data_IF_141056727557
#
_entry.id   IF_141056727557
#
_cell.length_a   1.000
_cell.length_b   1.000
_cell.length_c   1.000
_cell.angle_alpha   90.00
_cell.angle_beta   90.00
_cell.angle_gamma   90.00
#
_symmetry.space_group_name_H-M   'P 1'
#
loop_
_entity.id
_entity.type
_entity.pdbx_description
1 polymer ?
#
# COMPACT_ATOMS: atom_id res chain seq x y z
N UNK A 1 -8.07 -17.07 10.21
CA UNK A 1 -8.58 -15.82 11.13
C UNK A 1 -8.92 -14.88 10.44
N UNK A 2 -9.95 -14.42 10.63
CA UNK A 2 -10.04 -12.78 10.35
C UNK A 2 -9.50 -11.90 11.37
N UNK A 3 -8.34 -11.69 11.48
CA UNK A 3 -8.48 -10.11 12.54
C UNK A 3 -8.74 -9.10 11.54
N UNK A 4 -9.97 -9.07 11.69
CA UNK A 4 -10.29 -7.86 11.09
C UNK A 4 -9.82 -6.39 11.63
N UNK A 5 -8.69 -5.63 11.03
CA UNK A 5 -8.57 -4.34 11.64
C UNK A 5 -9.44 -3.81 11.70
N UNK A 6 -9.97 -2.92 12.61
CA UNK A 6 -11.10 -2.19 12.73
C UNK A 6 -10.69 -0.58 12.55
N UNK A 7 -11.72 -0.07 11.50
CA UNK A 7 -11.18 1.22 10.78
C UNK A 7 -10.85 2.20 11.92
N UNK A 8 -9.83 2.70 11.38
CA UNK A 8 -8.96 3.59 12.57
C UNK A 8 -9.71 4.91 12.14
N UNK A 9 -10.24 5.15 13.36
CA UNK A 9 -10.73 6.64 13.99
C UNK A 9 -10.10 7.82 14.24
N UNK A 10 -9.87 8.96 13.65
CA UNK A 10 -9.43 10.33 13.74
C UNK A 10 -11.09 11.17 14.30
N UNK A 11 -10.66 11.14 16.01
CA UNK A 11 -12.23 12.05 16.34
C UNK A 11 -11.46 13.46 16.32
N UNK A 12 -12.55 14.23 16.12
CA UNK A 12 -12.60 15.82 15.82
C UNK A 12 -11.20 15.99 14.33
N UNK A 13 -11.34 15.25 13.53
CA UNK A 13 -10.86 15.52 12.19
C UNK A 13 -11.78 15.13 11.44
N UNK A 14 -11.69 16.31 9.63
CA UNK A 14 -12.25 15.54 8.76
C UNK A 14 -11.67 14.90 7.98
N UNK A 15 -12.22 13.76 7.62
CA UNK A 15 -12.08 12.74 6.96
C UNK A 15 -12.72 12.17 5.73
N UNK A 16 -12.20 12.61 4.63
CA UNK A 16 -12.99 12.92 3.44
C UNK A 16 -12.02 11.40 2.66
N UNK A 17 -13.21 10.26 2.41
CA UNK A 17 -13.10 9.17 2.39
C UNK A 17 -13.96 9.29 0.73
N UNK A 18 -12.80 8.32 -0.16
CA UNK A 18 -12.98 7.84 -1.59
C UNK A 18 -13.44 9.34 -2.57
N UNK A 19 -12.87 9.94 -1.93
CA UNK A 19 -13.28 11.34 -3.04
C UNK A 19 -13.15 10.86 -4.70
N UNK A 20 -14.01 11.90 -5.48
CA UNK A 20 -13.46 11.61 -7.10
C UNK A 20 -12.30 12.20 -7.09
N UNK A 21 -11.45 11.29 -8.54
CA UNK A 21 -10.01 12.02 -9.20
C UNK A 21 -10.39 13.69 -9.13
N UNK A 22 -10.81 14.14 -9.70
CA UNK A 22 -11.10 15.94 -9.94
C UNK A 22 -11.09 16.46 -8.57
N UNK A 23 -11.61 15.96 -7.21
CA UNK A 23 -11.90 16.43 -6.49
C UNK A 23 -10.30 16.63 -5.59
N UNK A 24 -9.90 15.19 -5.30
CA UNK A 24 -8.22 14.99 -5.01
C UNK A 24 -7.31 15.86 -5.57
N UNK A 25 -7.01 16.09 -7.43
CA UNK A 25 -6.45 16.69 -7.91
C UNK A 25 -7.06 18.28 -7.58
N UNK A 26 -7.88 18.74 -7.63
CA UNK A 26 -8.01 20.11 -6.73
C UNK A 26 -7.41 20.59 -5.76
N UNK A 27 -7.95 19.80 -4.33
CA UNK A 27 -7.18 19.85 -3.47
C UNK A 27 -5.82 19.20 -3.25
N UNK A 28 -5.09 19.08 -4.01
CA UNK A 28 -3.51 18.61 -3.87
C UNK A 28 -3.47 20.18 -4.53
N UNK A 29 -3.98 20.53 -5.90
CA UNK A 29 -3.62 22.45 -5.85
C UNK A 29 -4.03 23.27 -4.96
N UNK A 30 -5.11 23.38 -4.71
CA UNK A 30 -5.28 24.18 -3.33
C UNK A 30 -4.45 24.13 -2.34
N UNK A 31 -3.81 23.14 -1.98
CA UNK A 31 -3.07 22.78 -0.61
C UNK A 31 -1.55 22.51 -1.55
N UNK A 32 -1.62 23.12 -2.27
CA UNK A 32 0.51 23.11 -3.16
C UNK A 32 0.95 21.69 -2.99
N UNK A 33 0.38 20.89 -3.00
CA UNK A 33 0.99 19.09 -3.39
C UNK A 33 1.46 19.21 -4.23
N UNK A 34 1.21 19.48 -5.27
CA UNK A 34 1.61 19.16 -7.05
C UNK A 34 1.18 20.82 -7.46
N UNK A 35 1.38 20.40 -9.36
CA UNK A 35 1.29 21.61 -10.14
C UNK A 35 0.19 20.45 -11.02
N UNK A 36 -0.19 21.04 -12.22
CA UNK A 36 -0.52 20.82 -13.45
C UNK A 36 -0.25 21.06 -14.53
N UNK A 37 0.60 19.95 -15.35
CA UNK A 37 1.16 20.06 -16.54
C UNK A 37 0.35 20.15 -17.46
N UNK A 38 1.02 20.74 -18.86
CA UNK A 38 0.10 20.94 -19.90
C UNK A 38 -0.70 20.57 -20.75
N UNK A 39 -0.71 19.38 -19.96
CA UNK A 39 -1.70 18.13 -20.57
C UNK A 39 -2.66 17.65 -19.59
N UNK A 40 -2.69 18.64 -18.17
CA UNK A 40 -3.78 18.71 -17.10
C UNK A 40 -3.13 17.33 -16.46
N UNK A 41 -2.12 16.35 -16.55
CA UNK A 41 -1.65 15.83 -15.64
C UNK A 41 -1.55 16.56 -14.30
N UNK A 42 -1.23 16.33 -12.95
CA UNK A 42 -1.09 16.33 -11.62
C UNK A 42 0.50 15.84 -11.61
N UNK A 43 1.00 17.00 -11.19
CA UNK A 43 2.35 16.49 -11.14
C UNK A 43 3.13 16.86 -9.25
N UNK A 44 3.34 15.65 -8.55
CA UNK A 44 3.59 15.81 -7.55
C UNK A 44 5.49 15.80 -7.56
N UNK A 45 5.51 16.45 -6.56
CA UNK A 45 6.89 16.33 -5.86
C UNK A 45 7.11 15.46 -5.12
N UNK A 46 8.25 14.61 -4.82
CA UNK A 46 8.37 13.39 -3.41
C UNK A 46 8.94 13.32 -2.68
N UNK A 47 9.97 15.04 -3.10
CA UNK A 47 10.55 15.46 -1.98
C UNK A 47 12.49 15.18 -2.08
N UNK A 48 13.19 14.92 -1.35
CA UNK A 48 14.58 14.51 -1.47
C UNK A 48 15.06 13.45 -1.76
N UNK A 49 13.69 12.02 -1.52
CA UNK A 49 13.50 11.12 -2.32
C UNK A 49 12.49 10.92 -3.08
N UNK A 50 13.39 10.24 -4.46
CA UNK A 50 12.55 9.84 -5.14
C UNK A 50 12.42 8.65 -5.41
N UNK A 51 12.71 7.60 -4.81
CA UNK A 51 12.19 6.35 -5.19
C UNK A 51 12.39 5.71 -4.04
N UNK A 52 12.49 4.49 -3.68
CA UNK A 52 12.54 3.47 -2.83
C UNK A 52 13.53 3.91 -1.50
N UNK A 53 13.29 2.94 -0.43
CA UNK A 53 14.04 2.56 0.62
C UNK A 53 14.05 2.04 0.98
N UNK A 54 14.67 0.94 -0.10
CA UNK A 54 14.63 -0.47 0.84
C UNK A 54 15.64 -1.04 2.61
N UNK A 55 16.79 -0.02 2.51
CA UNK A 55 17.24 0.31 4.10
C UNK A 55 15.68 0.64 5.27
N UNK A 56 15.04 1.28 5.07
CA UNK A 56 14.34 2.20 5.90
C UNK A 56 13.15 1.50 5.98
N UNK A 57 12.78 -0.10 5.22
CA UNK A 57 11.71 -1.37 5.46
C UNK A 57 12.00 -1.93 6.67
N UNK A 58 11.35 -1.93 7.65
CA UNK A 58 10.92 -3.57 8.74
C UNK A 58 9.84 -3.68 8.89
N UNK A 59 10.16 -5.32 9.16
CA UNK A 59 8.77 -6.15 9.03
C UNK A 59 8.56 -6.50 10.95
N UNK A 60 7.79 -6.15 11.65
CA UNK A 60 7.28 -6.43 13.13
C UNK A 60 7.99 -8.16 13.14
N UNK A 61 8.24 -8.11 14.34
CA UNK A 61 8.71 -9.53 14.40
C UNK A 61 7.90 -9.92 15.36
N UNK A 62 6.76 -11.12 15.38
CA UNK A 62 6.23 -11.72 16.57
C UNK A 62 6.42 -13.10 16.43
N UNK A 63 6.41 -13.79 17.74
CA UNK A 63 6.30 -15.27 17.69
C UNK A 63 5.67 -16.50 16.53
N UNK A 64 4.51 -15.81 16.58
CA UNK A 64 3.79 -15.84 15.27
C UNK A 64 4.06 -16.20 13.84
N UNK A 65 4.70 -15.29 12.90
CA UNK A 65 5.17 -14.98 12.09
C UNK A 65 6.63 -15.13 12.14
N UNK A 66 7.25 -15.50 12.96
CA UNK A 66 9.04 -15.58 13.12
C UNK A 66 9.12 -16.16 11.86
N UNK A 67 8.82 -17.57 12.01
CA UNK A 67 9.32 -18.44 11.31
C UNK A 67 8.72 -18.55 9.83
N UNK A 68 8.27 -17.35 9.36
CA UNK A 68 7.33 -17.34 8.36
C UNK A 68 7.79 -16.58 7.39
N UNK A 69 8.73 -15.60 8.20
CA UNK A 69 9.17 -14.84 7.18
C UNK A 69 11.04 -14.76 7.30
N UNK A 70 11.35 -14.77 5.87
CA UNK A 70 12.89 -14.71 5.22
C UNK A 70 13.71 -13.24 5.79
N UNK A 71 13.95 -13.55 6.64
CA UNK A 71 14.72 -12.32 7.58
C UNK A 71 16.44 -12.10 6.83
N UNK A 72 16.23 -10.84 6.98
CA UNK A 72 17.55 -10.58 6.02
C UNK A 72 17.60 -8.78 5.90
N UNK A 73 18.92 -8.68 4.77
CA UNK A 73 18.92 -6.75 4.68
C UNK A 73 17.23 -6.71 3.76
N UNK A 74 16.73 -7.39 3.47
CA UNK A 74 15.01 -7.11 2.54
C UNK A 74 14.39 -7.01 3.48
N UNK A 75 14.19 -7.67 4.77
CA UNK A 75 13.13 -8.29 5.48
C UNK A 75 13.90 -7.87 6.82
N UNK A 76 14.00 -6.89 7.39
CA UNK A 76 14.95 -6.41 8.79
C UNK A 76 13.54 -6.28 9.92
N UNK A 77 13.81 -6.69 11.08
CA UNK A 77 12.99 -7.26 11.86
C UNK A 77 13.15 -5.37 12.60
N UNK A 78 11.78 -5.67 13.49
CA UNK A 78 11.30 -4.47 14.76
C UNK A 78 10.72 -5.40 15.51
N UNK A 79 10.82 -4.74 17.19
CA UNK A 79 10.54 -5.48 18.04
C UNK A 79 8.84 -5.06 17.82
N UNK A 80 7.89 -5.80 18.29
CA UNK A 80 6.28 -4.75 18.41
C UNK A 80 6.29 -4.06 19.41
N UNK A 81 7.13 -3.88 20.12
CA UNK A 81 6.92 -2.70 21.19
C UNK A 81 7.44 -1.16 20.58
N UNK A 82 8.03 -1.48 19.80
CA UNK A 82 8.82 -0.46 18.70
C UNK A 82 7.54 -0.22 17.50
N UNK A 83 7.67 -1.36 17.05
CA UNK A 83 6.40 -0.74 15.88
C UNK A 83 5.19 -0.35 16.97
N UNK A 84 4.35 -0.60 17.83
CA UNK A 84 3.87 0.06 18.70
C UNK A 84 3.96 1.56 18.74
N UNK A 85 5.21 1.85 19.01
CA UNK A 85 5.46 3.77 19.57
C UNK A 85 5.47 4.22 18.41
N UNK A 86 5.82 3.64 17.31
CA UNK A 86 6.04 4.25 16.24
C UNK A 86 4.21 4.35 15.28
N UNK A 87 3.72 3.41 15.89
CA UNK A 87 2.34 3.18 15.09
C UNK A 87 1.53 4.49 16.02
N UNK A 88 1.68 4.47 17.36
CA UNK A 88 1.38 5.70 18.13
C UNK A 88 1.12 7.30 17.41
N UNK A 89 2.85 7.16 17.43
CA UNK A 89 3.68 8.62 17.11
C UNK A 89 2.70 8.72 15.57
N UNK A 90 2.41 7.77 14.45
CA UNK A 90 1.96 8.02 13.64
C UNK A 90 0.34 9.05 13.80
N UNK A 91 0.04 8.06 14.56
CA UNK A 91 -2.00 8.39 14.61
C UNK A 91 -1.76 9.51 15.32
N UNK A 92 -1.13 9.81 16.26
CA UNK A 92 -0.95 11.18 17.17
C UNK A 92 -0.42 12.30 16.44
N UNK A 93 0.55 12.14 15.90
CA UNK A 93 0.47 13.07 14.29
C UNK A 93 -0.55 13.44 13.29
N UNK A 94 -1.10 12.44 12.97
CA UNK A 94 -2.27 12.42 12.39
C UNK A 94 -3.31 13.00 12.88
N UNK A 95 -3.42 12.89 14.12
CA UNK A 95 -4.41 13.77 15.04
C UNK A 95 -4.27 15.12 15.02
N UNK A 96 -2.83 15.60 14.51
CA UNK A 96 -2.78 16.85 14.63
C UNK A 96 -3.62 17.74 13.34
N UNK A 97 -3.98 17.04 12.20
CA UNK A 97 -4.33 17.62 11.07
C UNK A 97 -5.77 18.01 10.91
N UNK A 98 -6.12 18.83 10.46
CA UNK A 98 -7.80 19.19 10.15
C UNK A 98 -8.41 18.42 9.59
N UNK A 99 -7.72 17.71 8.46
CA UNK A 99 -8.29 17.05 7.45
C UNK A 99 -6.97 16.14 7.09
N UNK A 100 -8.12 14.73 7.28
CA UNK A 100 -7.08 13.52 6.38
C UNK A 100 -7.48 13.07 5.21
N UNK A 101 -7.52 12.23 4.13
CA UNK A 101 -8.04 11.24 3.01
C UNK A 101 -7.74 9.92 3.39
N UNK A 102 -9.38 9.40 3.21
CA UNK A 102 -9.27 7.92 2.72
C UNK A 102 -9.42 7.47 2.01
N UNK A 103 -9.03 6.37 1.41
CA UNK A 103 -9.20 5.44 -0.11
C UNK A 103 -9.81 4.40 0.55
N UNK A 104 -10.59 4.03 0.04
CA UNK A 104 -11.33 2.35 1.14
C UNK A 104 -11.35 1.67 -0.57
N UNK A 105 -10.62 0.22 -0.88
CA UNK A 105 -10.59 -0.30 -2.13
C UNK A 105 -10.43 -1.88 -1.80
N UNK A 106 -10.11 -2.38 -2.86
CA UNK A 106 -9.38 -3.69 -2.89
C UNK A 106 -8.10 -3.82 -3.74
N UNK A 107 -6.93 -4.32 -3.38
CA UNK A 107 -6.07 -5.42 -3.67
C UNK A 107 -5.93 -6.15 -4.15
N UNK A 108 -6.25 -6.96 -5.76
CA UNK A 108 -6.93 -8.19 -6.32
C UNK A 108 -7.84 -7.56 -6.83
N UNK A 109 -7.97 -8.54 -8.39
CA UNK A 109 -9.07 -7.90 -8.98
C UNK A 109 -10.29 -9.37 -8.64
N UNK A 110 -9.93 -10.58 -8.91
CA UNK A 110 -10.34 -11.69 -8.04
C UNK A 110 -11.25 -11.75 -7.03
N UNK A 111 -12.46 -11.40 -6.57
CA UNK A 111 -13.54 -11.15 -5.12
C UNK A 111 -13.27 -12.47 -4.23
N UNK A 112 -12.79 -13.54 -4.42
CA UNK A 112 -12.51 -14.47 -3.92
C UNK A 112 -11.31 -14.14 -2.91
N UNK A 113 -9.96 -14.04 -3.53
CA UNK A 113 -8.96 -13.61 -3.34
C UNK A 113 -8.44 -11.52 -2.94
N UNK A 114 -9.44 -11.06 -3.26
CA UNK A 114 -9.21 -9.46 -3.25
C UNK A 114 -8.95 -9.58 -1.29
N UNK A 115 -8.27 -8.57 -1.10
CA UNK A 115 -7.97 -8.10 0.20
C UNK A 115 -8.76 -6.65 -0.13
N UNK A 116 -9.42 -6.17 1.43
CA UNK A 116 -9.92 -5.21 1.81
C UNK A 116 -8.77 -4.40 1.91
N UNK A 117 -8.43 -2.82 1.66
CA UNK A 117 -7.42 -2.10 1.72
C UNK A 117 -7.87 -0.52 2.15
N UNK A 118 -7.81 -0.19 3.37
CA UNK A 118 -7.81 0.87 3.78
C UNK A 118 -6.34 1.98 3.42
N UNK A 119 -6.36 3.04 2.97
CA UNK A 119 -4.91 3.54 3.10
C UNK A 119 -5.42 5.18 3.66
N UNK A 120 -4.87 5.93 4.67
CA UNK A 120 -5.40 7.12 5.31
C UNK A 120 -3.86 8.09 5.37
N UNK A 121 -3.82 9.17 4.35
CA UNK A 121 -3.08 10.03 4.17
C UNK A 121 -3.46 11.78 4.79
N UNK A 122 -2.01 11.96 4.94
CA UNK A 122 -2.42 13.34 4.83
C UNK A 122 -2.14 14.54 3.87
N UNK A 123 -1.83 13.51 2.86
CA UNK A 123 -1.65 14.69 1.08
C UNK A 123 -2.76 13.74 0.53
N UNK A 124 -3.85 14.56 -0.21
CA UNK A 124 -4.70 14.01 -1.15
C UNK A 124 -4.18 13.89 -2.64
N UNK A 125 -3.14 14.03 -3.03
CA UNK A 125 -2.47 13.34 -3.95
C UNK A 125 -1.87 11.54 -3.90
N UNK A 126 -1.80 11.44 -2.25
CA UNK A 126 -1.22 10.18 -2.06
C UNK A 126 -2.61 9.16 -1.80
N UNK A 127 -3.92 9.96 -1.63
CA UNK A 127 -5.05 9.11 -2.02
C UNK A 127 -5.16 9.17 -3.29
N UNK A 128 -5.11 9.96 -4.07
CA UNK A 128 -5.36 10.03 -5.68
C UNK A 128 -4.59 8.91 -6.29
N UNK A 129 -3.39 8.67 -5.73
CA UNK A 129 -2.49 7.62 -5.70
C UNK A 129 -3.17 6.11 -5.75
N UNK A 130 -3.45 5.99 -4.43
CA UNK A 130 -4.29 4.74 -4.01
C UNK A 130 -5.51 4.50 -4.85
N UNK A 131 -6.07 5.51 -5.27
CA UNK A 131 -7.28 5.88 -6.35
C UNK A 131 -7.13 5.06 -7.50
N UNK A 132 -5.85 5.22 -8.07
CA UNK A 132 -5.17 4.88 -9.33
C UNK A 132 -4.99 3.48 -9.43
N UNK A 133 -4.33 2.87 -8.52
CA UNK A 133 -3.24 1.81 -8.24
C UNK A 133 -4.07 1.04 -7.94
N UNK A 134 -5.33 0.91 -6.94
CA UNK A 134 -6.18 -0.05 -6.53
C UNK A 134 -7.36 0.05 -7.07
N UNK A 135 -7.72 -1.44 -6.84
CA UNK A 135 -9.38 -0.97 -6.81
C UNK A 135 -10.84 0.16 -6.04
N UNK A 136 -11.06 1.18 -6.49
CA UNK A 136 -11.70 1.92 -5.78
C UNK A 136 -13.22 0.83 -5.09
N UNK A 137 -13.69 1.17 -3.81
CA UNK A 137 -14.90 0.27 -3.65
C UNK A 137 -15.99 1.16 -3.59
N UNK A 138 -15.63 2.52 -3.96
CA UNK A 138 -17.09 3.24 -3.72
C UNK A 138 -17.54 3.65 -1.80
N UNK A 139 -17.65 2.91 -1.15
CA UNK A 139 -17.95 2.59 0.47
C UNK A 139 -17.42 3.68 0.81
N UNK A 140 -18.03 4.55 1.35
CA UNK A 140 -17.83 5.56 2.01
C UNK A 140 -17.64 5.54 3.44
N UNK A 141 -18.73 4.62 4.03
CA UNK A 141 -19.48 4.36 5.37
C UNK A 141 -19.12 2.69 5.84
N UNK A 142 -18.54 2.05 6.84
CA UNK A 142 -18.83 1.11 7.49
C UNK A 142 -17.83 -0.61 6.40
N UNK A 143 -16.25 0.40 6.22
CA UNK A 143 -15.87 -0.46 5.10
C UNK A 143 -14.66 -1.03 6.20
N UNK A 144 -14.71 -3.01 6.17
CA UNK A 144 -14.18 -3.59 6.82
C UNK A 144 -12.37 -3.71 6.20
N UNK A 145 -11.64 -3.09 6.52
CA UNK A 145 -10.51 -3.61 5.95
C UNK A 145 -9.82 -4.69 6.65
N UNK A 146 -9.05 -5.44 5.21
CA UNK A 146 -8.06 -6.51 6.14
C UNK A 146 -6.89 -5.67 6.42
N UNK A 147 -6.50 -4.72 5.82
CA UNK A 147 -5.04 -3.96 5.63
C UNK A 147 -5.35 -2.61 5.89
N UNK A 148 -4.74 -2.28 6.31
CA UNK A 148 -4.86 -0.74 6.81
C UNK A 148 -3.85 -0.29 6.76
N UNK A 149 -3.16 1.02 5.55
CA UNK A 149 -2.14 2.36 5.78
C UNK A 149 -2.23 3.21 6.57
N UNK A 150 -1.36 3.36 6.85
CA UNK A 150 -1.25 5.10 7.89
C UNK A 150 -0.25 5.60 7.04
N UNK A 151 0.04 6.65 6.59
CA UNK A 151 0.83 7.21 5.35
C UNK A 151 0.73 8.53 6.56
N UNK A 152 1.73 8.75 6.79
CA UNK A 152 2.14 10.23 7.91
C UNK A 152 3.17 10.65 6.80
N UNK A 153 3.29 11.17 5.73
CA UNK A 153 4.79 11.27 4.65
C UNK A 153 5.17 12.36 5.20
N UNK A 154 4.98 13.46 5.68
CA UNK A 154 5.86 14.24 6.46
C UNK A 154 6.39 14.34 8.07
N UNK A 155 5.91 12.99 8.29
CA UNK A 155 6.61 13.04 10.04
C UNK A 155 7.90 12.38 9.80
N UNK A 156 8.64 13.25 10.24
CA UNK A 156 10.42 12.30 10.95
C UNK A 156 10.51 11.96 12.25
N UNK A 157 10.93 11.00 12.33
CA UNK A 157 11.05 10.00 13.40
C UNK A 157 12.61 10.53 14.28
N UNK A 158 12.12 12.19 14.87
CA UNK A 158 13.28 12.44 15.65
C UNK A 158 14.47 11.76 16.63
N UNK A 159 13.50 10.52 17.54
CA UNK A 159 14.29 9.66 18.26
C UNK A 159 14.50 7.94 17.48
N UNK A 160 15.03 7.94 16.03
CA UNK A 160 15.10 7.23 15.14
C UNK A 160 16.19 6.34 15.53
N UNK A 161 17.23 6.48 16.54
CA UNK A 161 18.32 5.68 16.98
C UNK A 161 17.84 4.66 18.19
N UNK A 162 16.98 5.46 18.93
CA UNK A 162 16.50 4.56 20.25
C UNK A 162 15.07 3.47 19.60
N UNK A 163 14.80 3.73 18.77
CA UNK A 163 13.46 2.79 18.09
C UNK A 163 14.25 2.08 17.36
N UNK A 164 16.12 1.95 16.76
CA UNK A 164 16.29 0.85 16.07
C UNK A 164 16.02 0.96 14.57
N UNK A 165 15.88 2.05 13.84
CA UNK A 165 15.82 2.74 13.01
C UNK A 165 17.41 3.09 11.81
N UNK A 166 17.04 3.24 10.94
CA UNK A 166 18.29 3.69 10.26
C UNK A 166 18.62 4.78 9.75
N UNK A 167 16.89 5.52 9.51
CA UNK A 167 16.98 7.10 9.53
C UNK A 167 15.99 7.57 10.20
N UNK A 168 15.20 9.02 9.59
CA UNK A 168 15.01 9.93 10.39
C UNK A 168 13.42 9.61 9.84
N UNK A 169 12.97 8.04 8.90
CA UNK A 169 12.01 7.69 8.14
C UNK A 169 11.96 6.15 8.26
N UNK A 170 10.80 5.66 8.16
CA UNK A 170 10.35 4.80 8.38
C UNK A 170 9.12 3.78 7.50
N UNK A 171 9.11 2.75 6.91
CA UNK A 171 8.45 1.28 6.52
C UNK A 171 8.43 0.80 7.39
N UNK A 172 7.27 0.73 8.24
CA UNK A 172 7.04 -0.63 9.21
C UNK A 172 5.99 -1.48 8.95
N UNK A 173 5.45 -3.15 8.89
CA UNK A 173 4.70 -3.00 8.14
C UNK A 173 4.45 -4.87 9.13
N UNK A 174 3.34 -4.52 9.79
CA UNK A 174 3.10 -6.07 10.83
C UNK A 174 1.93 -7.22 10.07
N UNK A 175 2.54 -7.73 10.00
CA UNK A 175 1.32 -9.31 8.95
C UNK A 175 0.62 -9.82 9.83
N UNK A 176 1.06 -9.74 11.69
CA UNK A 176 -0.26 -10.06 12.42
C UNK A 176 -1.23 -9.01 12.61
N UNK A 177 -0.65 -7.96 13.02
CA UNK A 177 -1.91 -6.65 13.00
C UNK A 177 -2.81 -6.49 11.61
N UNK A 178 -1.89 -6.67 10.21
CA UNK A 178 -2.28 -5.91 9.12
C UNK A 178 -2.17 -4.62 8.69
N UNK A 179 -1.22 -4.18 9.41
CA UNK A 179 -1.05 -2.91 9.23
C UNK A 179 0.56 -2.17 8.90
N UNK A 180 0.52 -1.31 7.99
CA UNK A 180 1.41 -0.51 7.13
C UNK A 180 1.47 0.81 7.51
N UNK A 181 2.76 1.34 8.67
CA UNK A 181 3.04 2.59 9.01
C UNK A 181 4.15 3.70 8.07
N UNK A 182 4.10 3.87 7.21
CA UNK A 182 4.84 4.84 6.55
C UNK A 182 4.98 6.47 7.38
N UNK A 183 6.48 7.02 7.53
CA UNK A 183 6.68 7.75 7.84
C UNK A 183 8.05 8.30 7.01
N UNK A 184 7.78 9.64 6.88
CA UNK A 184 9.06 10.52 6.63
C UNK A 184 9.82 10.62 4.76
N UNK A 185 8.53 9.91 4.55
CA UNK A 185 8.98 9.51 3.02
C UNK A 185 7.74 9.99 2.03
N UNK A 186 7.47 10.79 1.06
CA UNK A 186 6.54 11.61 0.15
C UNK A 186 6.75 10.65 -1.18
N UNK A 187 7.44 9.50 -0.67
CA UNK A 187 7.57 8.43 -2.04
C UNK A 187 6.04 7.80 -2.25
N UNK A 188 5.24 7.52 -2.98
CA UNK A 188 4.10 6.80 -3.35
C UNK A 188 4.13 5.79 -3.64
N UNK A 189 4.79 5.18 -4.44
CA UNK A 189 5.54 4.09 -4.63
C UNK A 189 6.03 2.70 -3.07
N UNK A 190 5.85 3.42 -2.12
CA UNK A 190 6.01 2.52 -0.86
C UNK A 190 4.33 1.93 -0.45
N UNK A 191 3.63 2.63 -0.71
CA UNK A 191 1.85 1.83 -0.37
C UNK A 191 2.05 0.84 -1.71
N UNK A 192 1.82 1.16 -2.76
CA UNK A 192 1.68 0.40 -3.71
C UNK A 192 2.78 -1.03 -3.10
N UNK A 193 3.99 -0.81 -2.99
CA UNK A 193 5.08 -1.98 -2.73
C UNK A 193 4.95 -2.66 -1.50
N UNK A 194 4.01 -1.87 -0.21
CA UNK A 194 4.05 -2.27 1.28
C UNK A 194 2.34 -3.60 1.09
N UNK A 195 1.19 -2.94 0.16
CA UNK A 195 0.49 -3.96 -0.08
C UNK A 195 0.87 -5.42 -0.98
N UNK A 196 1.72 -4.85 -1.62
CA UNK A 196 2.12 -5.92 -2.83
C UNK A 196 3.42 -6.88 -2.23
N UNK A 197 3.56 -6.27 -0.84
CA UNK A 197 4.12 -7.24 0.14
C UNK A 197 3.74 -7.96 0.95
N UNK A 198 2.37 -7.28 1.38
CA UNK A 198 0.76 -7.92 2.45
C UNK A 198 0.58 -9.34 1.03
N UNK A 199 -0.05 -8.57 0.13
CA UNK A 199 -0.48 -10.20 -1.15
C UNK A 199 0.70 -10.79 -1.18
N UNK A 200 1.79 -11.24 -1.15
CA UNK A 200 2.56 -12.09 -0.87
C UNK A 200 2.71 -12.88 0.11
N UNK A 201 2.71 -12.07 1.19
CA UNK A 201 2.25 -12.93 1.99
C UNK A 201 1.41 -13.61 2.61
N UNK A 202 -0.23 -13.02 2.06
CA UNK A 202 -1.63 -13.43 2.41
C UNK A 202 -1.47 -14.38 1.44
N UNK A 203 -1.35 -14.69 0.28
CA UNK A 203 -2.01 -15.27 -0.80
C UNK A 203 -1.24 -16.36 -0.95
N UNK A 204 0.15 -16.88 -0.48
CA UNK A 204 0.74 -18.42 -0.19
C UNK A 204 -0.04 -18.94 1.08
N UNK A 205 -0.78 -18.49 1.76
CA UNK A 205 -1.35 -19.19 3.36
C UNK A 205 -2.85 -19.52 2.65
N UNK A 206 -2.99 -19.10 1.18
CA UNK A 206 -4.55 -19.18 0.51
C UNK A 206 -3.99 -20.33 -0.90
N UNK A 207 -2.92 -21.03 -0.67
CA UNK A 207 -2.29 -21.40 -1.47
C UNK A 207 -2.27 -20.67 -3.26
N UNK A 208 -2.57 -19.81 -3.53
CA UNK A 208 -2.55 -18.63 -4.47
C UNK A 208 -0.87 -18.35 -4.67
N UNK A 209 -0.45 -18.32 -6.15
CA UNK A 209 0.55 -18.02 -6.67
C UNK A 209 1.26 -16.51 -6.25
N UNK A 210 1.87 -15.57 -6.10
CA UNK A 210 2.02 -13.99 -6.14
C UNK A 210 3.09 -14.00 -7.54
N UNK A 211 3.11 -13.27 -8.36
CA UNK A 211 3.49 -12.73 -9.17
C UNK A 211 4.14 -11.15 -9.58
N UNK A 212 5.40 -11.10 -9.46
CA UNK A 212 5.63 -10.07 -10.05
C UNK A 212 6.02 -9.81 -11.56
N UNK A 213 4.59 -9.92 -12.23
CA UNK A 213 4.66 -9.47 -14.00
C UNK A 213 3.51 -8.93 -14.29
N UNK A 214 3.56 -8.26 -15.56
CA UNK A 214 2.81 -8.19 -16.66
C UNK A 214 1.98 -9.48 -17.28
N UNK A 215 0.71 -9.40 -17.45
CA UNK A 215 -0.23 -10.42 -18.43
C UNK A 215 -1.04 -9.64 -19.26
N UNK A 216 -0.87 -10.61 -20.30
CA UNK A 216 -2.23 -10.13 -21.35
C UNK A 216 -2.81 -11.35 -21.94
N UNK A 217 -4.07 -10.72 -22.30
CA UNK A 217 -4.55 -12.38 -23.05
C UNK A 217 -5.30 -11.96 -24.19
N UNK A 218 -5.35 -12.12 -24.91
CA UNK A 218 -6.26 -11.83 -26.49
C UNK A 218 -7.49 -12.73 -25.99
N UNK A 219 -8.47 -11.60 -26.20
CA UNK A 219 -9.90 -12.18 -25.76
C UNK A 219 -10.35 -12.51 -26.88
N UNK A 220 -10.08 -12.71 -27.94
CA UNK A 220 -10.20 -12.84 -29.48
C UNK A 220 -10.13 -14.64 -29.81
N UNK A 221 -8.98 -14.97 -29.16
CA UNK A 221 -8.31 -16.29 -29.30
C UNK A 221 -8.78 -17.20 -27.72
N UNK A 222 -9.34 -18.11 -28.00
CA UNK A 222 -9.57 -18.87 -26.63
C UNK A 222 -8.24 -19.79 -26.68
N UNK A 223 -7.45 -19.65 -27.49
CA UNK A 223 -6.08 -20.85 -27.27
C UNK A 223 -5.30 -19.73 -27.05
N UNK A 224 -4.95 -18.80 -26.74
CA UNK A 224 -4.04 -17.61 -26.02
C UNK A 224 -3.73 -17.94 -24.76
N UNK A 225 -2.81 -18.39 -24.51
CA UNK A 225 -2.25 -18.56 -22.87
C UNK A 225 -1.77 -17.30 -22.39
N UNK A 226 -2.42 -16.53 -21.16
CA UNK A 226 -1.67 -15.13 -20.92
C UNK A 226 -0.54 -15.50 -20.69
N UNK A 227 0.19 -14.23 -21.65
CA UNK A 227 1.28 -14.00 -21.95
C UNK A 227 1.91 -13.39 -20.61
N UNK A 228 3.12 -14.12 -19.94
CA UNK A 228 3.61 -13.52 -18.74
C UNK A 228 4.90 -13.04 -18.98
N UNK A 229 5.28 -11.75 -18.31
CA UNK A 229 6.46 -11.34 -18.57
C UNK A 229 6.76 -10.58 -17.12
N UNK A 230 8.05 -11.12 -17.38
CA UNK A 230 9.04 -10.42 -15.48
C UNK A 230 9.28 -9.41 -15.78
N UNK A 231 9.11 -8.71 -14.35
CA UNK A 231 9.21 -7.12 -13.99
C UNK A 231 10.24 -6.10 -15.03
N UNK A 232 11.08 -6.20 -15.26
CA UNK A 232 12.57 -5.25 -15.97
C UNK A 232 12.02 -4.31 -17.39
N UNK A 233 10.82 -4.74 -18.07
CA UNK A 233 10.91 -3.56 -18.92
C UNK A 233 9.50 -3.63 -19.61
N UNK A 234 9.09 -2.84 -19.05
CA UNK A 234 7.47 -2.39 -18.61
C UNK A 234 7.00 -1.40 -19.07
N UNK A 235 7.27 -0.22 -20.03
CA UNK A 235 6.59 0.82 -19.93
C UNK A 235 6.33 1.09 -21.76
N UNK A 236 6.63 0.03 -22.80
CA UNK A 236 6.84 0.64 -24.32
C UNK A 236 5.63 0.23 -24.94
N UNK A 237 4.99 -0.78 -24.22
CA UNK A 237 3.51 -1.26 -24.57
C UNK A 237 1.97 -1.26 -24.05
N UNK A 238 1.83 -0.05 -23.49
CA UNK A 238 0.31 -0.40 -22.67
C UNK A 238 -0.46 1.15 -23.03
N UNK A 239 -1.56 1.17 -23.65
CA UNK A 239 -2.90 2.05 -23.41
C UNK A 239 -3.61 1.15 -22.84
N UNK A 240 -4.42 1.61 -21.31
CA UNK A 240 -5.69 1.35 -20.55
C UNK A 240 -4.78 0.23 -19.32
N UNK A 241 -5.26 1.00 -17.83
CA UNK A 241 -5.73 0.45 -16.67
C UNK A 241 -4.97 -0.51 -16.35
N UNK A 242 -3.52 -0.59 -15.76
CA UNK A 242 -3.08 -1.64 -15.02
C UNK A 242 -3.56 -2.81 -14.29
N UNK A 243 -4.03 -3.72 -14.76
CA UNK A 243 -4.17 -5.12 -13.85
C UNK A 243 -2.73 -5.06 -12.82
N UNK A 244 -3.28 -4.74 -11.82
CA UNK A 244 -1.92 -4.57 -11.25
C UNK A 244 -0.78 -5.80 -11.00
N UNK A 245 -2.01 -7.16 -10.92
CA UNK A 245 -1.51 -8.56 -10.44
C UNK A 245 -1.86 -9.78 -11.46
N UNK A 246 -1.08 -10.26 -11.80
CA UNK A 246 -1.54 -11.74 -12.34
C UNK A 246 -1.02 -13.00 -11.33
N UNK A 247 -2.28 -13.78 -11.27
CA UNK A 247 -1.88 -14.90 -10.10
C UNK A 247 -3.03 -16.05 -11.03
N UNK A 248 -2.23 -17.02 -10.73
CA UNK A 248 -2.45 -18.14 -10.97
C UNK A 248 -2.92 -19.49 -10.00
N UNK A 249 -4.07 -20.16 -9.84
CA UNK A 249 -4.79 -21.15 -8.61
C UNK A 249 -3.58 -21.69 -9.05
N UNK A 250 -3.20 -22.70 -8.26
CA UNK A 250 -2.82 -23.94 -8.25
C UNK A 250 -3.64 -25.25 -8.23
N UNK A 251 -3.77 -25.62 -9.36
CA UNK A 251 -4.83 -26.92 -9.98
C UNK A 251 -3.38 -27.83 -9.19
N UNK A 252 -4.36 -28.30 -8.12
CA UNK A 252 -3.82 -29.88 -8.23
C UNK A 252 -3.74 -31.06 -9.17
N UNK A 253 -2.67 -30.99 -9.54
CA UNK A 253 -2.82 -31.73 -10.79
C UNK A 253 -3.16 -33.44 -10.11
N UNK A 254 -4.20 -33.72 -10.31
CA UNK A 254 -4.22 -35.20 -10.08
C UNK A 254 -3.32 -35.92 -10.71
N UNK A 255 -2.59 -36.92 -9.59
CA UNK A 255 -1.54 -38.23 -10.12
C UNK A 255 -2.22 -39.01 -10.32
N UNK A 256 -2.65 -39.47 -11.36
CA UNK A 256 -2.71 -40.75 -11.97
C UNK A 256 -1.26 -41.79 -11.80
#
# INVERSE_FOLDING_TARGET
MKTATHELNFPGITVYTNLSTERLVELSLERGEGVLASNGALCCDTGERTGRSPKDKFVEDTPAIHNAIDWGKVNQPISPENFSKIEALATEYMNTKNELFRFNGYAGADERYRLNVSVVTEEAWQSLFAATMFIPSGITEGFDPNWTIIDACNLKIEDWESLGLNSDMCIIQSMEQKKVIICGTRYAGEIKKSIFYAMNFDMTAVNVFPMHCSANVDKEDETNVARIRPGFLHSFLRLKKLHMFCWLEKNQTQSN
#
